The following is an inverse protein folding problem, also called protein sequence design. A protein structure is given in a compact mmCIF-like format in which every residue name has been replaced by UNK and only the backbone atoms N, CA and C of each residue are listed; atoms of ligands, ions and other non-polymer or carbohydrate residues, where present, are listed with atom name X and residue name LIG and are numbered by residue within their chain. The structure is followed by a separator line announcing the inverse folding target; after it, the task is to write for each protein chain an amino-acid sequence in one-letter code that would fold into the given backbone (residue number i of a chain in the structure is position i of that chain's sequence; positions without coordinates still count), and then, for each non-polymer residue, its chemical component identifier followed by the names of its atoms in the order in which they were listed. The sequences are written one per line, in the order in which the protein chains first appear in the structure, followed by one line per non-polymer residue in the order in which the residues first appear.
data_IF_383445346607
#
_entry.id   IF_383445346607
#
_cell.length_a   1.000
_cell.length_b   1.000
_cell.length_c   1.000
_cell.angle_alpha   90.00
_cell.angle_beta   90.00
_cell.angle_gamma   90.00
#
_symmetry.space_group_name_H-M   'P 1'
#
loop_
_entity.id
_entity.type
_entity.pdbx_description
1 polymer ?
#
# COMPACT_ATOMS: atom_id res chain seq x y z
N UNK A 1 54.53 -5.28 20.83
CA UNK A 1 53.42 -5.44 20.21
C UNK A 1 52.76 -6.40 20.48
N UNK A 2 51.63 -6.46 21.24
CA UNK A 2 50.38 -7.05 21.98
C UNK A 2 49.47 -7.17 20.75
N UNK A 3 49.29 -8.18 19.99
CA UNK A 3 47.97 -8.65 18.89
C UNK A 3 46.61 -8.32 19.76
N UNK A 4 45.32 -7.47 18.85
CA UNK A 4 44.65 -7.26 19.92
C UNK A 4 43.56 -8.70 19.50
N UNK A 5 43.59 -9.18 21.09
CA UNK A 5 42.50 -9.92 21.27
C UNK A 5 41.48 -10.07 20.15
N UNK A 6 41.59 -10.70 19.28
CA UNK A 6 40.09 -10.92 18.25
C UNK A 6 38.87 -11.52 18.74
N UNK A 7 37.76 -11.11 19.83
CA UNK A 7 36.85 -11.21 20.59
C UNK A 7 35.55 -12.00 19.44
N UNK A 8 35.82 -13.27 18.92
CA UNK A 8 35.02 -14.15 18.35
C UNK A 8 33.38 -13.53 18.98
N UNK A 9 32.80 -13.56 18.00
CA UNK A 9 31.20 -13.44 18.56
C UNK A 9 30.41 -14.85 19.24
N UNK A 10 29.35 -14.26 19.91
CA UNK A 10 29.36 -14.83 20.79
C UNK A 10 27.96 -16.00 19.80
N UNK A 11 28.72 -17.62 19.88
CA UNK A 11 27.92 -18.56 19.22
C UNK A 11 26.17 -18.34 19.21
N UNK A 12 25.69 -18.09 18.28
CA UNK A 12 24.38 -18.26 18.91
C UNK A 12 23.75 -19.97 18.97
N UNK A 13 23.04 -20.00 19.87
CA UNK A 13 22.66 -21.38 20.09
C UNK A 13 21.91 -21.58 18.82
N UNK A 14 21.87 -22.95 18.03
CA UNK A 14 21.22 -23.68 17.31
C UNK A 14 20.13 -23.61 17.70
N UNK A 15 19.12 -23.38 17.30
CA UNK A 15 17.62 -23.64 18.06
C UNK A 15 17.65 -25.77 17.74
N UNK A 16 17.44 -26.14 18.81
CA UNK A 16 16.69 -27.63 18.63
C UNK A 16 15.92 -27.89 17.48
N UNK A 17 16.25 -28.71 16.69
CA UNK A 17 15.19 -29.15 15.79
C UNK A 17 14.03 -29.58 15.86
N UNK A 18 13.01 -28.73 16.27
CA UNK A 18 11.78 -29.67 16.80
C UNK A 18 10.94 -29.84 15.12
N UNK A 19 10.29 -30.87 15.15
CA UNK A 19 9.60 -31.54 13.85
C UNK A 19 8.69 -30.32 13.50
N UNK A 20 8.42 -30.07 12.07
CA UNK A 20 7.04 -29.34 11.67
C UNK A 20 5.79 -29.66 12.04
N UNK A 21 4.80 -29.03 12.39
CA UNK A 21 3.49 -29.45 12.37
C UNK A 21 2.85 -29.97 11.11
N UNK A 22 2.08 -31.03 11.29
CA UNK A 22 1.73 -32.10 10.63
C UNK A 22 1.41 -31.68 8.98
N UNK A 23 0.94 -30.42 9.17
CA UNK A 23 0.15 -29.56 7.61
C UNK A 23 1.62 -28.32 7.07
N UNK A 24 2.49 -29.05 7.67
CA UNK A 24 3.98 -28.25 6.68
C UNK A 24 4.76 -29.57 6.44
N UNK A 25 5.60 -29.67 5.54
CA UNK A 25 6.55 -30.59 4.63
C UNK A 25 7.66 -30.70 5.95
N UNK A 26 7.92 -31.87 6.35
CA UNK A 26 9.06 -32.29 7.60
C UNK A 26 10.59 -31.73 7.12
N UNK A 27 10.76 -31.52 6.10
CA UNK A 27 12.49 -31.46 5.25
C UNK A 27 12.10 -30.23 5.12
N UNK A 28 13.61 -29.46 4.95
CA UNK A 28 13.79 -28.21 4.11
C UNK A 28 13.78 -28.15 2.99
N UNK A 29 14.33 -29.25 2.04
CA UNK A 29 14.40 -29.65 0.76
C UNK A 29 12.82 -29.69 0.34
N UNK A 30 11.62 -30.45 0.89
CA UNK A 30 10.83 -30.46 0.28
C UNK A 30 9.60 -29.06 0.05
N UNK A 31 10.24 -28.12 1.35
CA UNK A 31 9.55 -26.88 1.39
C UNK A 31 10.28 -25.99 0.21
N UNK A 32 11.55 -26.01 0.24
CA UNK A 32 12.27 -25.47 -1.08
C UNK A 32 11.89 -25.65 -2.15
N UNK A 33 11.69 -27.11 -2.69
CA UNK A 33 10.78 -27.49 -3.74
C UNK A 33 9.27 -26.84 -3.87
N UNK A 34 8.93 -27.02 -2.67
CA UNK A 34 7.53 -26.15 -2.89
C UNK A 34 7.26 -24.53 -3.42
N UNK A 35 8.47 -23.72 -2.68
CA UNK A 35 8.67 -22.97 -2.66
C UNK A 35 8.78 -22.37 -4.54
N UNK A 36 9.45 -23.23 -5.10
CA UNK A 36 10.04 -23.53 -6.70
C UNK A 36 9.57 -23.32 -6.96
N UNK A 37 8.13 -24.45 -7.10
CA UNK A 37 6.92 -24.79 -7.36
C UNK A 37 5.86 -23.99 -7.85
N UNK A 38 5.54 -23.07 -6.23
CA UNK A 38 4.64 -22.17 -6.78
C UNK A 38 5.37 -20.50 -7.21
N UNK A 39 6.53 -20.41 -6.81
CA UNK A 39 7.21 -19.32 -8.39
C UNK A 39 6.73 -19.52 -9.63
N UNK A 40 7.54 -20.90 -9.59
CA UNK A 40 7.15 -21.37 -11.65
C UNK A 40 5.94 -21.22 -11.77
N UNK A 41 4.82 -21.33 -10.74
CA UNK A 41 3.59 -21.58 -11.49
C UNK A 41 2.95 -19.55 -11.56
N UNK A 42 3.47 -19.04 -10.26
CA UNK A 42 2.94 -17.80 -10.02
C UNK A 42 3.79 -16.76 -11.50
N UNK A 43 4.52 -17.43 -11.66
CA UNK A 43 5.05 -16.37 -13.40
C UNK A 43 4.65 -17.09 -14.30
N UNK A 44 4.03 -18.38 -14.68
CA UNK A 44 3.33 -19.09 -15.43
C UNK A 44 2.22 -18.31 -15.91
N UNK A 45 1.28 -17.94 -15.06
CA UNK A 45 0.02 -17.59 -14.96
C UNK A 45 -0.28 -15.87 -14.59
N UNK A 46 0.93 -15.50 -14.81
CA UNK A 46 0.95 -14.10 -14.62
C UNK A 46 0.34 -13.32 -13.22
N UNK A 47 0.17 -14.10 -12.25
CA UNK A 47 -0.05 -13.90 -10.90
C UNK A 47 -0.48 -11.82 -10.88
N UNK A 48 -1.27 -11.43 -10.54
CA UNK A 48 -1.40 -9.85 -10.32
C UNK A 48 -1.98 -10.24 -8.53
N UNK A 49 -1.42 -9.35 -7.84
CA UNK A 49 -1.70 -9.34 -6.68
C UNK A 49 -2.37 -7.60 -6.40
N UNK A 50 -3.27 -7.79 -5.74
CA UNK A 50 -4.13 -8.67 -4.33
C UNK A 50 -5.13 -9.89 -5.20
N UNK A 51 -4.71 -11.00 -4.15
CA UNK A 51 -5.59 -12.12 -4.50
C UNK A 51 -6.75 -12.58 -3.85
N UNK A 52 -8.00 -12.57 -3.91
CA UNK A 52 -8.91 -12.96 -3.17
C UNK A 52 -9.14 -13.99 -2.18
N UNK A 53 -9.28 -14.30 -1.00
CA UNK A 53 -9.35 -15.62 -0.39
C UNK A 53 -10.16 -16.88 -1.13
N UNK A 54 -10.85 -16.64 -2.05
CA UNK A 54 -11.54 -17.54 -3.49
C UNK A 54 -10.22 -17.71 -4.54
N UNK A 55 -9.52 -16.85 -4.90
CA UNK A 55 -8.68 -16.85 -6.01
C UNK A 55 -7.41 -17.57 -5.48
N UNK A 56 -6.71 -16.97 -4.48
CA UNK A 56 -5.27 -17.94 -3.98
C UNK A 56 -6.02 -19.44 -3.12
N UNK A 57 -7.42 -19.66 -2.93
CA UNK A 57 -7.78 -21.14 -3.17
C UNK A 57 -7.57 -21.71 -4.15
N UNK A 58 -8.09 -21.37 -5.60
CA UNK A 58 -8.35 -21.53 -6.88
C UNK A 58 -6.92 -21.86 -6.96
N UNK A 59 -5.92 -20.82 -7.27
CA UNK A 59 -4.78 -21.04 -7.90
C UNK A 59 -3.83 -21.91 -6.72
N UNK A 60 -3.59 -22.27 -5.99
CA UNK A 60 -3.18 -23.23 -4.61
C UNK A 60 -3.50 -24.27 -5.13
N UNK A 61 -4.99 -24.54 -5.76
CA UNK A 61 -5.65 -25.68 -5.65
C UNK A 61 -5.23 -26.11 -7.06
N UNK A 62 -5.06 -25.79 -8.34
CA UNK A 62 -4.38 -25.72 -9.39
C UNK A 62 -2.83 -25.99 -9.30
N UNK A 63 -2.08 -25.06 -7.96
CA UNK A 63 -0.46 -25.25 -8.32
C UNK A 63 -0.57 -27.44 -7.43
N UNK A 64 -1.46 -27.53 -6.53
CA UNK A 64 -1.84 -28.87 -6.31
C UNK A 64 -1.97 -29.60 -7.44
N UNK A 65 -2.70 -29.96 -8.00
CA UNK A 65 -3.39 -30.58 -8.89
C UNK A 65 -1.75 -30.41 -9.80
N UNK A 66 -1.50 -29.35 -10.79
CA UNK A 66 -0.09 -29.60 -11.68
C UNK A 66 1.23 -30.06 -11.33
N UNK A 67 1.45 -30.46 -10.07
CA UNK A 67 2.85 -30.63 -9.70
C UNK A 67 2.21 -32.21 -8.70
N UNK A 68 0.89 -32.72 -8.70
CA UNK A 68 1.06 -33.67 -7.51
C UNK A 68 1.38 -33.80 -6.37
N UNK A 69 0.88 -32.80 -5.97
CA UNK A 69 1.00 -32.60 -4.34
C UNK A 69 0.22 -32.62 -3.22
N UNK A 70 0.84 -33.33 -2.01
CA UNK A 70 -0.08 -33.46 -1.03
C UNK A 70 -1.31 -32.64 -0.43
N UNK A 71 -2.25 -32.42 -0.84
CA UNK A 71 -3.49 -31.86 -0.13
C UNK A 71 -3.59 -31.21 1.13
N UNK A 72 -2.71 -32.11 1.97
CA UNK A 72 -2.29 -31.46 3.23
C UNK A 72 -1.42 -30.61 4.03
N UNK A 73 -1.17 -30.07 2.88
CA UNK A 73 -0.01 -28.83 2.71
C UNK A 73 -0.33 -27.42 2.06
N UNK A 74 -2.21 -27.29 1.72
CA UNK A 74 -3.05 -26.43 1.00
C UNK A 74 -2.69 -25.46 1.99
N UNK A 75 -2.66 -25.05 2.77
CA UNK A 75 -2.72 -24.06 3.78
C UNK A 75 -1.19 -23.13 3.52
N UNK A 76 0.08 -24.23 3.50
CA UNK A 76 1.06 -23.66 3.40
C UNK A 76 1.76 -23.61 1.92
N UNK A 77 0.83 -24.07 1.19
CA UNK A 77 1.09 -23.94 0.14
C UNK A 77 0.35 -22.41 -0.42
N UNK A 78 -0.88 -22.26 -0.30
CA UNK A 78 -0.97 -20.88 -0.18
C UNK A 78 -0.77 -20.07 0.21
N UNK A 79 0.05 -20.13 1.30
CA UNK A 79 1.17 -18.93 2.24
C UNK A 79 2.26 -18.30 0.81
N UNK A 80 2.91 -20.03 0.19
CA UNK A 80 3.98 -19.69 -1.09
C UNK A 80 3.42 -19.08 -2.30
N UNK A 81 2.22 -19.43 -2.75
CA UNK A 81 1.28 -18.98 -4.06
C UNK A 81 1.48 -17.53 -3.59
N UNK A 82 0.93 -17.14 -2.14
CA UNK A 82 0.63 -15.73 -2.43
C UNK A 82 1.89 -14.87 -2.09
N UNK A 83 3.15 -15.42 -1.41
CA UNK A 83 4.04 -14.93 -1.13
C UNK A 83 5.01 -14.16 -2.94
N UNK A 84 4.80 -15.81 -3.82
CA UNK A 84 5.37 -15.62 -5.20
C UNK A 84 4.20 -14.25 -6.47
N UNK A 85 2.98 -14.14 -5.67
CA UNK A 85 2.61 -13.20 -5.81
C UNK A 85 3.10 -11.49 -5.76
N UNK A 86 2.82 -11.40 -4.60
CA UNK A 86 3.63 -10.09 -4.01
C UNK A 86 5.02 -10.09 -3.59
N UNK A 87 5.93 -10.68 -4.23
CA UNK A 87 7.56 -11.06 -4.68
C UNK A 87 8.19 -9.51 -5.15
N UNK A 88 7.51 -9.47 -5.91
CA UNK A 88 7.95 -8.29 -6.59
C UNK A 88 7.90 -7.11 -6.27
N UNK A 89 6.53 -6.54 -6.16
CA UNK A 89 5.88 -5.68 -5.44
C UNK A 89 6.96 -5.00 -3.76
N UNK A 90 7.09 -6.41 -3.61
CA UNK A 90 8.17 -6.06 -2.20
C UNK A 90 9.31 -5.78 -2.17
N UNK A 91 9.73 -6.02 -3.27
CA UNK A 91 11.02 -5.90 -3.60
C UNK A 91 11.18 -4.30 -4.33
N UNK A 92 10.38 -3.73 -4.71
CA UNK A 92 10.17 -2.87 -4.95
C UNK A 92 9.73 -1.82 -4.07
N UNK A 93 9.51 -1.78 -2.79
CA UNK A 93 9.09 -0.56 -1.69
C UNK A 93 10.60 -0.61 -1.12
N UNK A 94 11.32 1.12 -0.90
CA UNK A 94 11.99 1.05 -0.22
C UNK A 94 12.14 0.13 1.23
N UNK A 95 13.34 -0.17 1.56
CA UNK A 95 13.36 -0.82 2.73
C UNK A 95 12.99 0.31 4.28
N UNK A 96 13.36 1.54 4.23
CA UNK A 96 12.60 1.95 5.27
C UNK A 96 10.97 2.66 5.32
N UNK A 97 10.09 1.85 4.24
CA UNK A 97 9.23 1.83 4.01
C UNK A 97 8.64 0.50 4.27
N UNK A 98 9.51 -0.15 4.98
CA UNK A 98 8.88 -1.74 5.44
C UNK A 98 9.17 -1.97 6.64
N UNK A 99 8.12 -3.19 7.32
CA UNK A 99 7.52 -3.28 8.65
C UNK A 99 8.13 -4.59 8.63
N UNK A 100 9.33 -5.39 9.16
CA UNK A 100 9.26 -6.66 9.81
C UNK A 100 8.79 -6.85 11.21
N UNK A 101 7.81 -7.63 10.92
CA UNK A 101 6.80 -8.28 11.90
C UNK A 101 7.70 -10.02 12.68
N UNK A 102 8.08 -10.01 13.64
CA UNK A 102 8.15 -11.24 14.51
C UNK A 102 7.24 -11.64 15.05
N UNK A 103 7.43 -12.66 15.62
CA UNK A 103 6.36 -13.50 16.72
C UNK A 103 7.45 -13.41 17.92
N UNK A 104 7.02 -13.71 19.04
CA UNK A 104 7.56 -13.52 20.44
C UNK A 104 8.08 -15.04 20.28
N UNK A 105 7.69 -15.82 19.90
CA UNK A 105 7.39 -17.43 20.21
C UNK A 105 8.89 -17.87 19.78
N UNK A 106 9.78 -17.11 18.62
CA UNK A 106 11.11 -17.59 18.31
C UNK A 106 11.78 -17.31 19.64
N UNK A 107 11.33 -16.87 20.94
CA UNK A 107 12.16 -16.26 21.43
C UNK A 107 12.46 -17.44 22.73
N UNK A 108 13.16 -17.69 23.40
CA UNK A 108 13.88 -18.52 24.54
C UNK A 108 13.10 -18.24 25.89
N UNK A 109 11.81 -18.95 26.01
CA UNK A 109 10.07 -18.09 27.02
C UNK A 109 10.73 -18.54 28.38
N UNK A 110 11.71 -19.09 28.63
CA UNK A 110 12.20 -19.56 29.88
C UNK A 110 13.46 -18.44 30.74
N UNK A 111 14.05 -18.07 29.54
CA UNK A 111 15.27 -16.84 29.99
C UNK A 111 15.61 -15.83 29.34
N UNK A 112 14.27 -15.30 28.74
CA UNK A 112 14.25 -14.09 27.43
C UNK A 112 14.10 -13.07 28.92
N UNK A 113 14.89 -11.95 28.68
CA UNK A 113 14.92 -10.89 29.34
C UNK A 113 13.88 -9.64 29.20
N UNK A 114 13.50 -10.02 28.03
CA UNK A 114 12.78 -9.28 27.60
C UNK A 114 11.64 -8.50 28.05
N UNK A 115 11.45 -7.40 28.20
CA UNK A 115 10.26 -6.55 28.77
C UNK A 115 8.79 -6.80 27.58
N UNK A 116 7.07 -6.63 27.83
CA UNK A 116 6.66 -6.48 27.34
C UNK A 116 5.71 -4.96 27.46
N UNK A 117 5.52 -3.99 26.32
CA UNK A 117 4.49 -2.93 26.37
C UNK A 117 2.95 -3.48 25.91
N UNK A 118 2.63 -2.08 25.15
CA UNK A 118 0.97 -2.24 25.14
C UNK A 118 1.43 -3.03 23.29
N UNK A 119 2.70 -2.24 22.86
CA UNK A 119 3.01 -2.94 21.13
C UNK A 119 3.33 -4.23 21.23
N UNK A 120 4.24 -5.06 21.94
CA UNK A 120 4.73 -6.40 22.18
C UNK A 120 5.83 -6.43 23.18
N UNK A 121 6.90 -7.33 22.42
CA UNK A 121 7.95 -7.62 23.02
C UNK A 121 9.30 -6.78 22.83
N UNK A 122 9.97 -5.89 23.66
CA UNK A 122 10.88 -5.09 23.81
C UNK A 122 12.63 -5.67 23.60
N UNK A 123 12.55 -6.29 22.87
CA UNK A 123 13.86 -7.39 22.36
C UNK A 123 15.19 -6.14 23.20
N UNK A 124 15.82 -6.96 24.12
CA UNK A 124 17.18 -6.87 24.92
C UNK A 124 18.14 -6.92 24.67
N UNK A 125 18.46 -7.33 23.19
CA UNK A 125 19.37 -8.36 22.84
C UNK A 125 20.17 -9.53 23.54
N UNK A 126 19.83 -10.18 23.83
CA UNK A 126 19.98 -10.75 25.03
C UNK A 126 21.22 -12.17 24.55
N UNK A 127 21.09 -12.62 23.23
CA UNK A 127 21.79 -13.01 22.43
C UNK A 127 21.28 -14.77 22.13
N UNK A 128 20.11 -14.86 22.67
CA UNK A 128 19.57 -16.32 23.44
C UNK A 128 18.63 -16.78 22.05
N UNK A 129 18.07 -16.22 21.02
CA UNK A 129 17.61 -16.28 20.20
C UNK A 129 17.72 -15.49 18.93
N UNK A 130 17.13 -15.82 17.11
CA UNK A 130 17.20 -15.34 16.38
C UNK A 130 16.58 -14.34 16.13
N UNK A 131 15.76 -13.14 17.24
CA UNK A 131 14.85 -11.98 17.16
C UNK A 131 16.20 -11.00 17.10
N UNK A 132 17.17 -11.09 18.15
CA UNK A 132 17.79 -10.11 17.99
C UNK A 132 19.06 -9.90 16.66
N UNK A 133 19.12 -10.85 15.71
CA UNK A 133 20.18 -11.01 14.68
C UNK A 133 19.26 -10.21 13.32
N UNK A 134 17.90 -10.74 13.33
CA UNK A 134 17.08 -10.70 12.30
C UNK A 134 16.51 -8.85 12.78
N UNK A 135 16.40 -8.58 14.12
CA UNK A 135 16.16 -6.72 14.34
C UNK A 135 17.13 -5.97 13.96
N UNK A 136 18.59 -6.54 14.73
CA UNK A 136 20.10 -5.56 14.09
C UNK A 136 20.28 -5.59 12.48
N UNK A 137 19.67 -6.65 11.70
CA UNK A 137 20.42 -6.37 10.39
C UNK A 137 19.02 -5.92 9.44
N UNK A 138 17.59 -5.87 10.21
CA UNK A 138 16.55 -5.02 9.29
C UNK A 138 16.33 -3.38 9.92
N UNK A 139 16.80 -3.12 11.15
CA UNK A 139 17.02 -1.97 11.34
C UNK A 139 18.24 -1.38 10.95
N UNK A 140 19.02 -1.85 10.39
CA UNK A 140 20.34 -2.15 9.49
C UNK A 140 20.28 -1.87 8.09
N UNK A 141 19.05 -2.09 7.66
CA UNK A 141 18.40 -2.13 6.32
C UNK A 141 17.88 -0.69 6.07
N UNK A 142 17.09 -0.27 7.13
CA UNK A 142 16.11 0.68 7.76
C UNK A 142 14.87 0.49 7.75
N UNK A 143 14.33 -0.96 8.13
CA UNK A 143 13.11 -1.43 8.15
C UNK A 143 12.89 -0.92 10.10
N UNK A 144 11.39 -0.84 9.91
CA UNK A 144 10.45 -0.84 11.35
C UNK A 144 10.39 -2.15 11.48
N UNK A 145 11.18 -2.37 12.73
CA UNK A 145 11.14 -4.11 13.58
C UNK A 145 9.78 -3.54 14.45
N UNK A 146 8.75 -5.01 14.51
CA UNK A 146 7.70 -5.02 15.63
C UNK A 146 7.96 -6.87 16.22
N UNK A 147 8.39 -7.23 17.44
CA UNK A 147 8.21 -8.50 17.96
C UNK A 147 6.75 -8.13 18.44
N UNK A 148 5.85 -8.69 17.55
CA UNK A 148 4.00 -8.87 17.86
C UNK A 148 3.40 -9.79 18.01
N UNK A 149 2.11 -10.20 18.31
CA UNK A 149 1.03 -11.26 17.85
C UNK A 149 -0.30 -10.84 17.34
N UNK A 150 -0.19 -8.87 16.61
CA UNK A 150 -1.39 -8.59 16.79
C UNK A 150 -1.74 -8.19 15.67
N UNK A 151 -2.61 -8.25 14.66
CA UNK A 151 -3.15 -7.91 13.36
C UNK A 151 -3.66 -6.00 13.83
N UNK A 152 -4.18 -5.77 14.70
CA UNK A 152 -4.98 -4.47 15.18
C UNK A 152 -3.58 -3.62 14.80
N UNK A 153 -2.66 -3.61 15.25
CA UNK A 153 -0.97 -3.04 15.49
C UNK A 153 -0.73 -2.64 14.39
N UNK A 154 -0.68 -4.42 13.52
CA UNK A 154 0.02 -3.86 12.32
C UNK A 154 -0.78 -3.09 11.00
N UNK A 155 -2.60 -2.98 11.31
CA UNK A 155 -2.90 -2.23 10.54
C UNK A 155 -3.50 -0.66 11.46
N UNK A 156 -3.04 -0.56 12.37
CA UNK A 156 -2.69 0.96 12.56
C UNK A 156 -1.25 1.71 12.01
N UNK A 157 -0.33 0.27 12.40
CA UNK A 157 1.16 1.20 11.39
C UNK A 157 0.80 1.33 10.02
N UNK A 158 -0.14 0.89 9.36
CA UNK A 158 -0.48 0.84 8.48
C UNK A 158 -1.42 1.87 7.89
N UNK A 159 -2.23 2.40 8.65
CA UNK A 159 -2.96 3.26 8.72
C UNK A 159 -1.92 4.66 8.68
N UNK A 160 -0.67 4.64 9.31
CA UNK A 160 -0.07 5.74 9.40
C UNK A 160 0.34 6.73 8.09
N UNK A 161 0.58 5.40 6.91
CA UNK A 161 1.31 5.64 5.84
C UNK A 161 2.69 5.75 5.80
N UNK A 162 3.15 5.09 6.88
CA UNK A 162 4.65 5.00 7.11
C UNK A 162 4.89 3.91 6.46
N UNK A 163 4.34 2.74 6.28
CA UNK A 163 4.34 1.55 5.60
C UNK A 163 3.99 1.22 4.50
N UNK A 164 4.88 0.81 3.59
CA UNK A 164 4.24 0.28 2.25
C UNK A 164 4.18 -1.45 1.99
N UNK A 165 4.81 -1.84 2.60
CA UNK A 165 5.65 -3.39 2.82
C UNK A 165 5.56 -4.06 4.15
N UNK A 166 5.51 -5.26 3.89
CA UNK A 166 4.99 -6.55 5.10
C UNK A 166 6.42 -7.19 5.24
N UNK A 167 7.36 -7.70 5.77
CA UNK A 167 7.61 -9.60 5.93
C UNK A 167 7.23 -9.57 7.02
N UNK A 168 6.58 -10.81 7.29
CA UNK A 168 5.69 -11.18 8.06
C UNK A 168 6.40 -12.73 8.59
N UNK A 169 6.38 -13.03 9.45
CA UNK A 169 7.08 -14.14 10.91
C UNK A 169 5.89 -15.05 11.73
N UNK A 170 5.38 -15.66 11.17
CA UNK A 170 3.76 -16.44 11.91
C UNK A 170 3.56 -17.44 11.74
N UNK A 171 2.77 -18.19 12.94
CA UNK A 171 2.06 -19.47 12.43
C UNK A 171 0.88 -19.31 11.07
N UNK A 172 0.37 -20.22 10.33
CA UNK A 172 -0.13 -20.60 9.39
C UNK A 172 -1.33 -19.91 9.65
N UNK A 173 -2.21 -20.54 10.97
CA UNK A 173 -3.74 -19.91 11.96
C UNK A 173 -3.69 -18.28 12.18
N UNK A 174 -2.64 -18.13 12.29
CA UNK A 174 -2.49 -16.40 12.66
C UNK A 174 -2.22 -15.49 11.41
N UNK A 175 -1.46 -16.05 10.05
CA UNK A 175 -1.52 -15.58 9.19
C UNK A 175 -3.08 -15.83 7.92
N UNK A 176 -3.68 -16.89 8.11
CA UNK A 176 -5.29 -16.71 7.94
C UNK A 176 -5.71 -16.18 8.40
N UNK A 177 -6.06 -15.62 9.62
CA UNK A 177 -6.66 -14.24 10.41
C UNK A 177 -6.11 -12.85 9.67
N UNK A 178 -4.79 -12.80 9.19
CA UNK A 178 -4.79 -11.38 9.28
C UNK A 178 -5.00 -11.23 7.68
N UNK A 179 -5.00 -12.92 6.83
CA UNK A 179 -5.49 -12.06 5.47
C UNK A 179 -6.16 -11.33 4.67
N UNK A 180 -7.84 -11.46 5.40
CA UNK A 180 -8.65 -10.35 4.69
C UNK A 180 -8.21 -8.72 5.39
N UNK A 181 -7.12 -8.52 5.93
CA UNK A 181 -6.96 -7.17 6.31
C UNK A 181 -5.81 -6.62 5.26
N UNK A 182 -5.18 -7.24 5.38
CA UNK A 182 -3.80 -7.46 3.87
C UNK A 182 -4.20 -6.74 2.87
N UNK A 183 -5.36 -8.24 2.28
CA UNK A 183 -6.00 -7.83 1.21
C UNK A 183 -6.85 -6.56 0.62
N UNK A 184 -7.79 -6.32 1.77
CA UNK A 184 -8.64 -5.18 2.13
C UNK A 184 -7.44 -3.81 1.82
N UNK A 185 -6.76 -4.08 2.27
CA UNK A 185 -5.44 -2.42 2.16
C UNK A 185 -4.85 -2.58 0.89
N UNK A 186 -4.57 -3.55 0.65
CA UNK A 186 -3.65 -4.04 -1.22
C UNK A 186 -2.30 -3.99 -0.71
N UNK A 187 -1.47 -4.64 0.64
CA UNK A 187 -0.30 -4.28 0.74
C UNK A 187 0.60 -5.74 0.64
N UNK A 188 1.52 -5.40 -0.30
CA UNK A 188 2.61 -5.76 0.15
C UNK A 188 2.96 -6.68 0.88
N UNK A 189 2.46 -8.09 1.01
CA UNK A 189 2.88 -9.20 2.24
C UNK A 189 3.44 -10.17 1.56
N UNK A 190 4.66 -10.42 2.50
CA UNK A 190 5.52 -11.27 2.41
C UNK A 190 5.55 -12.60 3.22
N UNK A 191 5.09 -13.88 4.07
CA UNK A 191 5.18 -14.29 5.22
C UNK A 191 5.82 -15.36 5.27
N UNK A 192 6.66 -16.00 6.20
CA UNK A 192 7.34 -17.09 6.58
C UNK A 192 6.74 -17.57 7.27
N UNK A 193 6.16 -18.78 7.12
CA UNK A 193 5.47 -19.67 8.47
C UNK A 193 6.31 -20.01 9.53
N UNK A 194 5.82 -20.04 10.63
CA UNK A 194 6.82 -20.76 11.87
C UNK A 194 6.02 -22.18 11.48
N UNK A 195 7.33 -23.22 11.64
CA UNK A 195 7.48 -24.57 11.90
C UNK A 195 6.24 -25.30 12.88
N UNK A 196 5.98 -24.66 13.80
CA UNK A 196 5.45 -25.02 15.47
C UNK A 196 3.83 -23.88 15.21
N UNK A 197 3.18 -24.34 15.91
CA UNK A 197 2.10 -23.24 16.51
C UNK A 197 1.42 -23.16 17.84
N UNK A 198 2.81 -24.26 18.63
CA UNK A 198 2.40 -24.40 20.02
C UNK A 198 2.90 -22.99 20.92
N UNK A 199 3.05 -22.12 20.25
CA UNK A 199 3.52 -20.89 20.95
C UNK A 199 4.54 -20.52 21.70
N UNK A 200 5.60 -21.41 21.71
CA UNK A 200 6.54 -22.00 22.53
C UNK A 200 8.08 -22.42 21.74
N UNK A 201 8.91 -21.40 21.67
CA UNK A 201 10.33 -22.18 21.20
C UNK A 201 10.28 -22.54 20.10
N UNK A 202 9.34 -21.61 19.17
CA UNK A 202 9.20 -22.30 17.21
C UNK A 202 10.80 -21.61 16.73
N UNK A 203 10.78 -22.60 15.43
CA UNK A 203 12.03 -22.56 14.74
C UNK A 203 10.77 -22.04 13.59
N UNK A 204 11.64 -22.04 12.88
CA UNK A 204 11.38 -21.12 11.69
C UNK A 204 12.52 -21.49 10.50
N UNK A 205 11.96 -21.27 8.77
CA UNK A 205 13.59 -21.70 7.76
C UNK A 205 14.24 -20.10 7.73
N UNK A 206 15.40 -19.80 8.58
CA UNK A 206 16.01 -18.43 8.77
C UNK A 206 16.71 -18.26 7.21
N UNK A 207 16.68 -18.47 6.24
CA UNK A 207 17.33 -18.25 5.27
C UNK A 207 16.25 -17.77 4.58
N UNK A 208 14.77 -18.24 4.69
CA UNK A 208 13.63 -17.38 3.85
C UNK A 208 13.25 -16.03 4.17
N UNK A 209 13.88 -15.95 5.77
CA UNK A 209 13.48 -14.37 6.30
C UNK A 209 14.76 -13.46 5.42
N UNK A 210 16.31 -14.29 5.88
CA UNK A 210 17.33 -13.36 5.24
C UNK A 210 17.18 -13.10 3.51
N UNK A 211 16.88 -13.72 2.81
CA UNK A 211 16.57 -13.08 1.35
C UNK A 211 15.37 -12.68 1.18
N UNK A 212 14.19 -12.89 1.89
CA UNK A 212 13.06 -11.86 1.42
C UNK A 212 13.70 -10.35 2.12
N UNK A 213 14.11 -10.09 3.36
CA UNK A 213 14.69 -8.65 4.03
C UNK A 213 15.62 -8.17 3.41
N UNK A 214 16.17 -8.98 2.69
CA UNK A 214 17.41 -7.94 1.45
C UNK A 214 16.61 -8.48 0.18
N UNK A 215 15.87 -8.65 -0.20
CA UNK A 215 15.13 -8.70 -1.60
C UNK A 215 14.68 -6.95 -1.59
N UNK A 216 15.22 -6.97 -3.16
CA UNK A 216 15.23 -5.31 -3.97
C UNK A 216 15.08 -5.76 -5.26
N UNK A 217 14.12 -5.00 -5.99
CA UNK A 217 14.10 -4.82 -6.75
C UNK A 217 14.86 -3.44 -8.08
N UNK A 218 15.15 -3.45 -9.38
CA UNK A 218 15.34 -2.55 -9.66
C UNK A 218 13.65 -1.12 -10.09
N UNK A 219 12.53 -1.93 -10.08
CA UNK A 219 11.35 -1.11 -10.00
C UNK A 219 11.29 -0.54 -8.81
N UNK A 220 10.88 1.04 -8.53
CA UNK A 220 10.96 1.90 -7.14
C UNK A 220 9.46 2.29 -7.79
N UNK A 221 8.80 1.09 -7.10
CA UNK A 221 7.16 1.83 -6.83
C UNK A 221 6.71 1.99 -5.84
N UNK A 222 5.65 3.10 -5.52
CA UNK A 222 5.24 3.02 -4.34
C UNK A 222 3.63 3.30 -3.99
N UNK A 223 3.59 3.24 -3.11
CA UNK A 223 2.33 3.44 -2.83
C UNK A 223 1.62 4.62 -3.04
N UNK A 224 0.39 5.22 -3.38
CA UNK A 224 -0.01 6.44 -3.36
C UNK A 224 -1.21 6.91 -2.04
N UNK A 225 -0.85 8.07 -1.16
CA UNK A 225 -1.64 8.11 -0.14
C UNK A 225 -3.09 8.82 -0.59
N UNK A 226 -4.20 8.17 -1.42
CA UNK A 226 -4.89 8.49 -2.27
C UNK A 226 -6.29 9.40 -0.94
N UNK A 227 -5.91 8.97 -0.15
CA UNK A 227 -7.01 10.10 0.89
C UNK A 227 -6.09 11.46 0.90
N UNK A 228 -4.89 11.44 1.25
CA UNK A 228 -3.99 12.73 1.45
C UNK A 228 -4.22 13.53 0.07
N UNK A 229 -4.01 12.83 -0.99
CA UNK A 229 -4.55 13.61 -2.07
C UNK A 229 -5.68 13.78 -2.86
N UNK A 230 -6.71 13.05 -2.21
CA UNK A 230 -7.85 13.52 -2.03
C UNK A 230 -8.41 14.69 -1.44
N UNK A 231 -8.12 15.06 -0.52
CA UNK A 231 -8.17 16.15 0.78
C UNK A 231 -7.11 17.33 -0.24
N UNK A 232 -5.97 17.35 -0.28
CA UNK A 232 -5.57 18.34 -1.04
C UNK A 232 -6.29 18.80 -2.00
N UNK A 233 -6.63 17.96 -3.48
CA UNK A 233 -7.42 18.08 -4.38
C UNK A 233 -8.87 18.74 -4.06
N UNK A 234 -9.55 18.52 -2.87
CA UNK A 234 -10.86 19.31 -2.72
C UNK A 234 -10.62 20.45 -2.26
N UNK A 235 -9.48 20.78 -1.75
CA UNK A 235 -8.91 21.51 -0.85
C UNK A 235 -8.57 23.18 -1.89
N UNK A 236 -8.47 23.27 -3.32
CA UNK A 236 -7.93 23.39 -4.09
C UNK A 236 -9.67 24.35 -4.89
N UNK A 237 -10.80 23.36 -4.21
CA UNK A 237 -11.95 24.42 -4.85
C UNK A 237 -12.59 24.62 -3.79
N UNK A 238 -12.00 25.58 -2.66
CA UNK A 238 -12.55 26.38 -1.85
C UNK A 238 -12.71 27.77 -2.85
N UNK A 239 -13.18 28.52 -2.10
CA UNK A 239 -13.54 29.93 -2.93
C UNK A 239 -11.86 30.64 -2.55
N UNK A 240 -11.42 30.81 -1.53
CA UNK A 240 -10.38 31.56 -1.68
C UNK A 240 -9.44 30.80 -2.79
N UNK A 241 -8.73 29.21 -2.32
CA UNK A 241 -8.33 28.92 -3.18
C UNK A 241 -8.74 28.62 -5.04
N UNK A 242 -9.92 29.23 -5.38
CA UNK A 242 -10.39 29.58 -6.46
C UNK A 242 -10.27 30.98 -6.92
N UNK A 243 -10.29 31.63 -6.65
CA UNK A 243 -9.76 33.19 -6.88
C UNK A 243 -8.75 33.23 -6.69
N UNK A 244 -7.50 32.61 -5.93
CA UNK A 244 -5.90 32.23 -6.80
C UNK A 244 -5.80 31.84 -7.83
N UNK A 245 -6.32 30.85 -8.36
CA UNK A 245 -6.63 30.18 -9.73
C UNK A 245 -7.33 31.33 -10.86
N UNK A 246 -8.34 31.18 -10.62
CA UNK A 246 -8.96 31.70 -11.76
C UNK A 246 -9.14 33.54 -11.98
N UNK A 247 -8.37 33.93 -10.32
CA UNK A 247 -8.58 35.52 -10.11
C UNK A 247 -9.89 36.14 -9.54
N UNK A 248 -9.61 37.40 -9.03
CA UNK A 248 -11.28 37.50 -8.71
C UNK A 248 -12.17 38.36 -9.54
N UNK A 249 -13.47 37.84 -9.33
CA UNK A 249 -14.50 37.70 -10.35
C UNK A 249 -14.85 38.94 -10.60
N UNK A 250 -14.75 40.07 -11.65
CA UNK A 250 -14.86 40.75 -12.28
C UNK A 250 -16.18 41.28 -12.63
N UNK A 251 -17.05 40.41 -12.63
CA UNK A 251 -18.61 40.39 -12.85
C UNK A 251 -19.28 39.39 -12.75
N UNK A 252 -21.31 39.92 -12.41
CA UNK A 252 -22.07 38.54 -11.92
C UNK A 252 -21.70 37.16 -12.66
N UNK A 253 -21.24 36.85 -13.96
CA UNK A 253 -21.57 35.69 -14.35
C UNK A 253 -20.43 34.74 -13.62
N UNK A 254 -19.36 35.52 -14.14
CA UNK A 254 -17.68 35.06 -13.24
C UNK A 254 -17.93 34.75 -11.79
N UNK A 255 -18.69 35.63 -10.81
CA UNK A 255 -19.29 35.22 -9.44
C UNK A 255 -19.68 34.44 -9.31
N UNK A 256 -20.76 33.87 -10.07
CA UNK A 256 -21.61 32.49 -10.39
C UNK A 256 -21.10 31.50 -11.11
N UNK A 257 -19.88 31.20 -11.55
CA UNK A 257 -19.15 30.56 -11.85
C UNK A 257 -18.16 30.22 -10.75
N UNK A 258 -17.55 30.81 -10.52
CA UNK A 258 -16.58 30.68 -9.01
C UNK A 258 -17.24 29.73 -8.00
N UNK A 259 -18.90 30.61 -7.36
CA UNK A 259 -19.96 30.29 -6.92
C UNK A 259 -20.49 28.16 -6.83
N UNK A 260 -20.32 28.37 -8.64
CA UNK A 260 -20.79 26.90 -9.02
C UNK A 260 -19.80 25.71 -8.86
N UNK A 261 -18.51 26.10 -9.47
CA UNK A 261 -17.75 25.27 -9.30
C UNK A 261 -16.79 25.28 -7.79
N UNK A 262 -17.73 26.08 -6.61
CA UNK A 262 -17.22 25.82 -5.26
C UNK A 262 -18.22 24.76 -4.97
N UNK A 263 -19.37 24.77 -5.55
CA UNK A 263 -20.51 24.02 -4.68
C UNK A 263 -19.61 22.68 -4.84
N UNK A 264 -20.42 21.91 -3.50
CA UNK A 264 -19.70 20.23 -3.95
C UNK A 264 -20.22 19.19 -4.79
N UNK A 265 -19.29 17.98 -4.57
CA UNK A 265 -19.07 17.33 -5.47
C UNK A 265 -18.56 16.13 -5.57
N UNK A 266 -18.01 15.24 -6.19
CA UNK A 266 -16.98 14.34 -5.42
C UNK A 266 -15.73 14.09 -5.98
N UNK A 267 -15.51 15.26 -7.15
CA UNK A 267 -14.46 15.68 -7.42
C UNK A 267 -13.53 14.76 -8.10
N UNK A 268 -13.85 13.52 -8.92
CA UNK A 268 -13.28 12.33 -9.70
C UNK A 268 -12.51 13.00 -10.60
N UNK A 269 -13.01 13.86 -11.26
CA UNK A 269 -11.94 14.53 -12.50
C UNK A 269 -10.46 15.01 -11.98
N UNK A 270 -10.80 15.86 -11.53
CA UNK A 270 -9.53 16.88 -11.05
C UNK A 270 -8.50 15.63 -9.95
N UNK A 271 -9.25 14.81 -9.21
CA UNK A 271 -8.40 14.09 -8.65
C UNK A 271 -7.49 12.76 -9.42
N UNK A 272 -8.32 12.63 -10.39
CA UNK A 272 -7.65 11.55 -11.26
C UNK A 272 -6.55 12.00 -12.11
N UNK A 273 -6.79 13.02 -12.30
CA UNK A 273 -5.87 14.05 -13.00
C UNK A 273 -4.26 13.88 -12.41
N UNK A 274 -4.72 14.48 -10.66
CA UNK A 274 -3.53 14.42 -10.10
C UNK A 274 -3.13 12.92 -9.94
N UNK A 275 -3.73 11.95 -9.63
CA UNK A 275 -3.34 9.95 -9.12
C UNK A 275 -2.43 10.08 -10.14
N UNK A 276 -2.98 10.47 -11.85
CA UNK A 276 -2.33 10.14 -13.20
C UNK A 276 -0.69 10.77 -13.50
N UNK A 277 -0.65 12.33 -12.47
CA UNK A 277 0.23 12.63 -12.62
C UNK A 277 1.51 12.06 -11.83
N UNK A 278 1.08 11.77 -10.04
CA UNK A 278 1.64 11.30 -9.15
C UNK A 278 2.24 10.06 -9.89
N UNK A 279 1.42 8.79 -10.55
CA UNK A 279 1.74 7.69 -10.80
C UNK A 279 3.23 7.53 -11.76
N UNK A 280 3.33 8.84 -11.90
CA UNK A 280 4.10 8.86 -13.23
C UNK A 280 5.58 9.52 -12.99
N UNK A 281 5.81 9.59 -11.44
CA UNK A 281 6.71 10.38 -10.44
C UNK A 281 7.79 9.58 -10.41
N UNK A 282 8.75 9.36 -10.15
CA UNK A 282 9.99 8.67 -9.34
C UNK A 282 9.86 9.10 -8.13
N UNK A 283 9.73 10.18 -7.47
CA UNK A 283 9.16 10.73 -5.75
C UNK A 283 8.35 10.71 -5.99
N UNK A 284 7.54 10.19 -4.57
CA UNK A 284 6.32 10.43 -4.17
C UNK A 284 6.11 11.70 -3.37
N UNK A 285 7.04 11.76 -2.69
CA UNK A 285 6.48 13.31 -1.99
C UNK A 285 7.05 14.51 -2.50
N UNK A 286 7.43 14.62 -3.72
CA UNK A 286 7.99 15.70 -4.66
C UNK A 286 6.31 16.77 -4.41
N UNK A 287 6.89 18.14 -4.33
CA UNK A 287 5.45 18.86 -4.26
C UNK A 287 4.70 18.72 -5.31
N UNK A 288 3.80 18.98 -5.49
CA UNK A 288 2.66 19.24 -6.24
C UNK A 288 3.12 20.59 -7.21
N UNK A 289 3.53 20.62 -8.69
CA UNK A 289 3.64 21.85 -9.61
C UNK A 289 2.75 22.47 -9.62
N UNK A 290 2.66 23.67 -9.51
CA UNK A 290 1.58 25.15 -9.71
C UNK A 290 0.36 24.75 -10.64
N UNK A 291 1.33 24.23 -12.06
CA UNK A 291 0.64 24.34 -13.21
C UNK A 291 -0.02 23.40 -13.12
N UNK A 292 -0.40 21.56 -11.94
CA UNK A 292 -0.87 20.82 -11.94
C UNK A 292 -2.74 20.77 -11.48
N UNK A 293 -2.29 22.12 -10.50
CA UNK A 293 -3.58 22.40 -9.91
C UNK A 293 -4.70 23.55 -11.02
N UNK A 294 -3.53 24.74 -11.71
CA UNK A 294 -4.70 24.78 -12.90
C UNK A 294 -5.26 23.75 -13.98
N UNK A 295 -4.31 22.38 -14.26
CA UNK A 295 -5.05 21.85 -14.79
C UNK A 295 -6.47 20.98 -14.49
N UNK A 296 -5.97 20.46 -12.92
CA UNK A 296 -7.28 20.04 -12.38
C UNK A 296 -8.49 20.86 -12.32
N UNK A 297 -8.18 22.56 -11.47
CA UNK A 297 -9.71 23.20 -11.98
C UNK A 297 -10.13 23.55 -13.26
N UNK A 298 -9.36 23.47 -14.67
CA UNK A 298 -9.65 23.42 -15.88
C UNK A 298 -10.59 21.96 -16.16
N UNK A 299 -9.94 20.98 -15.59
CA UNK A 299 -10.75 19.77 -15.88
C UNK A 299 -12.35 19.79 -15.35
N UNK A 300 -12.17 20.37 -14.33
CA UNK A 300 -13.69 20.39 -13.70
C UNK A 300 -14.48 21.43 -14.03
N UNK A 301 -13.80 23.23 -14.54
CA UNK A 301 -14.19 23.97 -15.02
C UNK A 301 -15.20 22.99 -16.43
N UNK A 302 -15.04 22.30 -17.63
CA UNK A 302 -15.27 21.52 -18.60
C UNK A 302 -16.28 20.74 -17.54
N UNK A 303 -16.00 19.74 -16.56
CA UNK A 303 -17.50 18.97 -16.14
C UNK A 303 -18.13 19.96 -15.86
N UNK A 304 -18.43 21.34 -14.94
CA UNK A 304 -19.02 21.64 -14.03
C UNK A 304 -19.70 22.62 -15.51
N UNK A 305 -19.11 22.97 -16.55
CA UNK A 305 -20.05 23.59 -18.04
C UNK A 305 -21.05 22.75 -18.38
N UNK A 306 -20.72 21.34 -18.48
CA UNK A 306 -21.26 20.03 -18.89
C UNK A 306 -22.41 20.21 -18.17
N UNK A 307 -22.12 19.85 -16.91
CA UNK A 307 -23.44 19.80 -16.49
C UNK A 307 -24.78 21.14 -16.17
N UNK A 308 -24.42 22.11 -16.52
CA UNK A 308 -25.03 23.25 -16.63
C UNK A 308 -26.13 23.45 -17.95
N UNK A 309 -24.98 22.86 -19.15
CA UNK A 309 -25.68 22.66 -20.36
C UNK A 309 -26.84 21.75 -20.68
N UNK A 310 -26.64 20.42 -19.86
CA UNK A 310 -27.27 19.07 -19.34
C UNK A 310 -28.13 19.33 -18.86
N UNK A 311 -28.47 20.03 -17.72
CA UNK A 311 -29.46 20.37 -16.85
C UNK A 311 -30.46 20.99 -17.83
N UNK A 312 -29.89 22.28 -18.41
CA UNK A 312 -31.14 22.50 -19.33
C UNK A 312 -31.62 22.21 -20.87
N UNK A 313 -30.74 20.97 -21.21
CA UNK A 313 -30.97 20.05 -22.42
C UNK A 313 -32.09 19.21 -22.02
N UNK A 314 -31.84 18.67 -20.35
CA UNK A 314 -32.67 17.54 -20.17
C UNK A 314 -34.01 18.27 -19.63
N UNK A 315 -33.81 19.63 -19.24
CA UNK A 315 -34.98 20.33 -18.46
C UNK A 315 -35.15 19.91 -17.06
N UNK A 316 -33.73 19.56 -16.18
CA UNK A 316 -33.50 19.10 -15.58
C UNK A 316 -33.50 20.47 -14.24
N UNK A 317 -34.85 20.35 -13.59
CA UNK A 317 -35.12 21.36 -12.32
C UNK A 317 -33.87 21.31 -11.38
N UNK A 318 -33.54 19.99 -10.62
CA UNK A 318 -32.79 20.16 -9.90
C UNK A 318 -31.00 19.03 -10.09
N UNK A 319 -30.31 19.91 -8.95
CA UNK A 319 -29.01 19.24 -9.01
C UNK A 319 -28.41 19.50 -7.69
N UNK A 320 -27.74 18.68 -7.52
CA UNK A 320 -27.04 18.69 -5.54
C UNK A 320 -28.30 18.55 -5.19
N UNK A 321 -28.95 18.17 -5.06
CA UNK A 321 -30.42 18.60 -3.87
C UNK A 321 -30.48 20.24 -4.13
N UNK A 322 -30.06 20.61 -5.11
CA UNK A 322 -30.76 22.21 -4.95
C UNK A 322 -31.20 22.44 -6.24
N UNK A 323 -31.83 23.83 -6.27
CA UNK A 323 -32.29 24.11 -7.93
C UNK A 323 -31.41 24.18 -9.11
N UNK A 324 -31.40 23.40 -10.35
CA UNK A 324 -30.83 23.70 -10.85
C UNK A 324 -30.14 25.21 -11.58
N UNK A 325 -28.90 25.67 -12.05
CA UNK A 325 -28.67 27.02 -12.36
C UNK A 325 -29.46 27.62 -13.24
N UNK A 326 -30.24 27.52 -13.80
CA UNK A 326 -31.27 27.40 -15.15
C UNK A 326 -32.32 27.72 -14.45
N UNK A 327 -32.76 27.07 -13.49
CA UNK A 327 -34.06 27.44 -12.65
C UNK A 327 -33.80 28.75 -11.96
N UNK A 328 -32.99 28.70 -11.05
CA UNK A 328 -32.15 29.75 -10.13
C UNK A 328 -32.22 30.99 -10.69
N UNK A 329 -31.31 30.69 -12.05
CA UNK A 329 -31.17 32.59 -12.79
C UNK A 329 -31.40 32.56 -13.62
N UNK A 330 -32.73 31.12 -14.36
CA UNK A 330 -33.06 31.80 -16.18
C UNK A 330 -31.91 31.16 -16.78
N UNK A 331 -32.36 30.91 -17.96
CA UNK A 331 -32.08 30.04 -19.14
C UNK A 331 -30.57 30.67 -19.57
N UNK A 332 -31.09 32.30 -20.09
CA UNK A 332 -29.78 33.21 -20.76
C UNK A 332 -29.06 33.04 -19.83
N UNK A 333 -28.91 33.29 -18.72
CA UNK A 333 -27.29 33.42 -17.50
C UNK A 333 -26.83 31.81 -17.48
N UNK A 334 -27.65 30.79 -16.90
CA UNK A 334 -26.99 29.73 -17.24
C UNK A 334 -25.86 29.39 -18.36
N UNK A 335 -26.57 29.54 -19.65
CA UNK A 335 -25.63 28.95 -20.81
C UNK A 335 -24.45 30.25 -20.67
N UNK A 336 -24.50 31.68 -20.45
CA UNK A 336 -23.80 32.56 -20.38
C UNK A 336 -22.60 32.04 -19.50
N UNK A 337 -22.86 31.58 -18.16
CA UNK A 337 -22.00 30.71 -17.28
C UNK A 337 -21.33 29.35 -17.38
N UNK A 338 -21.65 28.88 -18.47
CA UNK A 338 -21.21 27.64 -18.79
C UNK A 338 -20.50 27.82 -19.97
N UNK A 339 -20.63 28.74 -21.20
CA UNK A 339 -20.14 29.31 -22.11
C UNK A 339 -18.81 29.87 -21.04
N UNK A 340 -18.56 30.76 -20.05
CA UNK A 340 -18.01 31.37 -19.31
C UNK A 340 -16.55 30.09 -18.79
N UNK A 341 -17.49 29.03 -18.41
CA UNK A 341 -16.52 27.94 -17.52
C UNK A 341 -15.86 27.15 -18.68
N UNK A 342 -16.25 26.79 -19.75
CA UNK A 342 -15.26 26.56 -21.04
C UNK A 342 -14.50 27.15 -21.21
N UNK A 343 -14.31 28.89 -21.19
CA UNK A 343 -13.33 29.63 -22.17
C UNK A 343 -12.10 29.53 -20.55
N UNK A 344 -12.95 29.64 -19.31
CA UNK A 344 -11.74 29.89 -18.21
C UNK A 344 -11.06 28.07 -18.16
N UNK A 345 -11.68 26.95 -18.50
CA UNK A 345 -11.04 26.04 -18.82
C UNK A 345 -9.94 26.08 -19.91
N UNK A 346 -10.17 26.45 -21.38
CA UNK A 346 -9.22 26.93 -22.40
C UNK A 346 -7.90 27.78 -21.68
N UNK A 347 -8.55 28.60 -20.84
CA UNK A 347 -7.57 29.93 -20.78
C UNK A 347 -6.18 28.81 -19.63
N UNK A 348 -6.93 28.54 -18.28
CA UNK A 348 -5.95 28.14 -17.53
C UNK A 348 -5.54 26.97 -18.02
N UNK A 349 -5.60 25.89 -19.07
CA UNK A 349 -4.91 24.61 -19.39
C UNK A 349 -3.79 25.80 -20.93
N UNK A 350 -3.92 26.75 -21.19
CA UNK A 350 -2.91 28.17 -22.01
C UNK A 350 -1.72 28.60 -21.31
N UNK A 351 -2.62 28.45 -20.34
CA UNK A 351 -1.46 29.49 -18.71
C UNK A 351 -0.42 28.88 -18.03
N UNK A 352 -1.25 27.45 -18.17
CA UNK A 352 -0.44 26.08 -17.36
C UNK A 352 1.01 26.36 -18.00
N UNK A 353 1.82 26.98 -16.93
CA UNK A 353 3.67 26.71 -17.31
C UNK A 353 4.09 25.15 -17.41
N UNK A 354 3.40 24.55 -18.76
CA UNK A 354 3.83 22.99 -18.42
C UNK A 354 5.52 23.33 -19.03
N UNK A 355 6.65 22.12 -18.81
CA UNK A 355 7.35 22.05 -19.57
C UNK A 355 6.98 21.73 -20.90
N UNK A 356 7.22 22.59 -21.90
CA UNK A 356 7.34 22.10 -23.51
C UNK A 356 8.29 20.62 -24.00
N UNK A 357 7.86 19.49 -25.09
CA UNK A 357 8.73 18.90 -24.93
C UNK A 357 10.18 19.52 -25.29
N UNK A 358 10.98 18.54 -24.16
CA UNK A 358 12.19 18.58 -24.57
C UNK A 358 13.20 17.75 -25.19
#
# INVERSE_FOLDING_TARGET
MQLPIVQLPRAVPVPREREPQPNIPPTRGERERYKALAERYADTVRLVPPLTFEELRRHTDAVIARYDLDPRYRDFLAVLVNNAAWRDHLAAVPYERRLLLLPKCLRVEERCPAPFDEFGLLCKQCGLCSIQELQEEAERLGYAVLVAEGSAIVMAIIQTGKIDAIVGVSCLNVLERAFPYMEAAAIPGVAIPLLQDDCKNTSVDMEWIWDVIHLTGEDRTYRLDLDRLRAEVEGWFTPAALAETLGAPAGDAEALAHEWLARAGKRWRPFLTVCAYRALRDDPEAPLPPALRQVAVAVECFHKASLIHDDIEDDDARRYDREALHVEQGVPVALNVGDLLIGEGYRLLGEADLPGDA
#
